data_IF_224893065155
#
_entry.id   IF_224893065155
#
_cell.length_a   1.000
_cell.length_b   1.000
_cell.length_c   1.000
_cell.angle_alpha   90.00
_cell.angle_beta   90.00
_cell.angle_gamma   90.00
#
_symmetry.space_group_name_H-M   'P 1'
#
loop_
_entity.id
_entity.type
_entity.pdbx_description
1 polymer ?
#
# COMPACT_ATOMS: atom_id res chain seq x y z
N UNK A 1 -17.39 17.66 39.16
CA UNK A 1 -16.52 18.41 38.42
C UNK A 1 -16.05 17.25 37.72
N UNK A 2 -16.96 17.57 36.33
CA UNK A 2 -16.85 16.36 35.50
C UNK A 2 -15.54 16.76 34.39
N UNK A 3 -14.98 15.78 34.27
CA UNK A 3 -13.44 15.67 33.14
C UNK A 3 -14.47 15.58 32.07
N UNK A 4 -13.98 17.28 31.16
CA UNK A 4 -14.70 16.57 29.79
C UNK A 4 -13.87 15.99 28.76
N UNK A 5 -14.33 14.24 28.40
CA UNK A 5 -13.78 13.58 27.62
C UNK A 5 -13.33 14.64 26.36
N UNK A 6 -12.12 15.17 26.05
CA UNK A 6 -11.72 15.40 25.01
C UNK A 6 -11.96 14.47 23.73
N UNK A 7 -12.95 14.94 22.82
CA UNK A 7 -13.08 14.56 22.03
C UNK A 7 -11.10 13.66 21.08
N UNK A 8 -11.32 12.73 20.96
CA UNK A 8 -10.27 11.97 20.41
C UNK A 8 -9.40 12.54 19.44
N UNK A 9 -10.30 13.16 17.99
CA UNK A 9 -9.91 13.62 17.09
C UNK A 9 -10.02 14.91 16.55
N UNK A 10 -10.02 15.70 17.47
CA UNK A 10 -9.85 17.30 17.09
C UNK A 10 -8.75 18.13 18.13
N UNK A 11 -8.20 19.17 17.50
CA UNK A 11 -7.36 19.77 18.12
C UNK A 11 -7.95 20.70 19.38
N UNK A 12 -7.48 21.01 20.39
CA UNK A 12 -8.10 22.38 21.36
C UNK A 12 -7.91 23.33 20.80
N UNK A 13 -9.28 23.98 20.45
CA UNK A 13 -9.79 25.27 19.73
C UNK A 13 -8.60 26.49 20.81
N UNK A 14 -8.49 26.30 21.88
CA UNK A 14 -7.50 27.15 22.89
C UNK A 14 -6.40 27.45 21.38
N UNK A 15 -5.79 27.05 21.19
CA UNK A 15 -4.58 26.72 20.07
C UNK A 15 -5.12 27.39 19.12
N UNK A 16 -6.28 27.49 18.27
CA UNK A 16 -6.77 28.24 16.57
C UNK A 16 -7.29 29.67 17.38
N UNK A 17 -5.83 30.38 16.59
CA UNK A 17 -6.04 32.12 16.71
C UNK A 17 -6.90 32.32 15.61
N UNK A 18 -8.64 32.58 15.32
CA UNK A 18 -9.39 32.96 14.46
C UNK A 18 -9.16 34.58 14.18
N UNK A 19 -9.43 34.72 12.89
CA UNK A 19 -9.38 36.25 13.00
C UNK A 19 -10.42 36.74 11.29
N UNK A 20 -11.31 36.95 11.54
CA UNK A 20 -12.81 36.91 10.89
C UNK A 20 -12.81 35.54 9.94
N UNK A 21 -12.39 36.13 8.47
CA UNK A 21 -12.11 35.07 7.51
C UNK A 21 -11.20 34.03 7.64
N UNK A 22 -10.26 34.49 8.57
CA UNK A 22 -8.87 33.36 8.50
C UNK A 22 -8.66 33.23 10.28
N UNK A 23 -7.83 32.05 9.45
CA UNK A 23 -7.19 31.22 10.73
C UNK A 23 -5.62 31.21 11.19
N UNK A 24 -5.06 31.39 12.26
CA UNK A 24 -3.48 30.94 11.86
C UNK A 24 -2.99 29.67 12.28
N UNK A 25 -2.43 29.16 11.62
CA UNK A 25 -1.83 28.27 11.52
C UNK A 25 -0.52 28.24 12.30
N UNK A 26 -0.17 27.47 13.19
CA UNK A 26 1.15 27.66 14.07
C UNK A 26 2.26 26.24 14.04
N UNK A 27 3.03 26.43 14.49
CA UNK A 27 3.85 25.34 14.84
C UNK A 27 3.30 24.30 15.84
N UNK A 28 2.64 24.95 16.75
CA UNK A 28 1.83 24.33 17.98
C UNK A 28 0.52 23.39 18.05
N UNK A 29 -0.23 24.08 16.71
CA UNK A 29 -0.93 23.29 16.08
C UNK A 29 -0.35 22.23 15.28
N UNK A 30 0.26 22.37 14.17
CA UNK A 30 0.91 21.24 13.84
C UNK A 30 1.33 19.97 14.69
N UNK A 31 2.27 20.50 15.97
CA UNK A 31 2.90 19.37 17.30
C UNK A 31 1.74 18.90 17.53
N UNK A 32 0.38 19.64 17.84
CA UNK A 32 -0.91 19.21 18.36
C UNK A 32 -1.30 17.98 17.74
N UNK A 33 -1.53 18.22 16.43
CA UNK A 33 -1.97 17.23 15.21
C UNK A 33 -1.50 16.22 15.25
N UNK A 34 0.24 15.99 15.00
CA UNK A 34 0.85 14.81 14.83
C UNK A 34 0.84 14.27 16.52
N UNK A 35 0.70 15.31 17.39
CA UNK A 35 0.18 14.04 18.92
C UNK A 35 -0.63 13.65 19.03
N UNK A 36 -1.74 13.86 18.29
CA UNK A 36 -3.04 13.32 18.39
C UNK A 36 -3.21 12.19 17.40
N UNK A 37 -2.41 12.19 16.06
CA UNK A 37 -2.25 10.84 15.42
C UNK A 37 -1.39 9.92 15.84
N UNK A 38 -0.40 10.42 16.42
CA UNK A 38 0.38 9.54 17.32
C UNK A 38 -0.55 8.55 18.20
N UNK A 39 -0.99 9.35 19.10
CA UNK A 39 -1.90 8.71 20.41
C UNK A 39 -2.98 8.09 19.55
N UNK A 40 -3.74 7.75 17.99
CA UNK A 40 -4.69 7.27 17.34
C UNK A 40 -3.54 5.73 17.21
N UNK A 41 -2.61 5.90 17.39
CA UNK A 41 -1.36 4.44 16.81
C UNK A 41 -1.22 4.45 15.50
N UNK A 42 -0.92 5.82 15.22
CA UNK A 42 -0.78 5.59 13.25
C UNK A 42 1.30 5.81 13.74
N UNK A 43 1.79 4.48 12.71
CA UNK A 43 3.67 4.59 12.56
C UNK A 43 4.27 5.76 12.89
N UNK A 44 5.39 5.40 12.96
CA UNK A 44 5.88 6.56 12.56
C UNK A 44 6.74 7.30 11.40
N UNK A 45 6.57 6.15 10.66
CA UNK A 45 6.79 6.38 8.84
C UNK A 45 5.77 7.28 8.43
N UNK A 46 4.52 7.15 8.75
CA UNK A 46 3.26 8.04 8.12
C UNK A 46 3.44 9.15 9.20
N UNK A 47 3.78 9.48 10.37
CA UNK A 47 3.67 10.37 11.32
C UNK A 47 4.52 11.41 9.99
N UNK A 48 5.95 10.97 9.98
CA UNK A 48 7.03 11.31 9.48
C UNK A 48 6.27 12.42 7.91
N UNK A 49 5.72 11.28 7.10
CA UNK A 49 5.27 11.68 5.97
C UNK A 49 4.46 12.94 6.17
N UNK A 50 3.42 12.63 6.66
CA UNK A 50 2.31 13.33 7.37
C UNK A 50 3.04 14.99 7.64
N UNK A 51 4.03 14.99 8.73
CA UNK A 51 4.67 15.91 9.00
C UNK A 51 5.39 16.60 8.07
N UNK A 52 5.87 16.30 6.88
CA UNK A 52 6.58 17.05 5.89
C UNK A 52 5.49 17.38 5.07
N UNK A 53 4.56 16.76 4.48
CA UNK A 53 3.51 17.69 3.70
C UNK A 53 2.83 18.75 4.76
N UNK A 54 2.69 18.70 5.90
CA UNK A 54 2.25 20.05 6.50
C UNK A 54 3.40 20.85 6.59
N UNK A 55 4.78 20.94 7.16
CA UNK A 55 5.39 21.71 7.04
C UNK A 55 5.33 22.67 5.44
N UNK A 56 5.33 21.56 4.68
CA UNK A 56 5.25 22.40 2.80
C UNK A 56 4.27 23.04 3.14
N UNK A 57 2.90 22.89 3.54
CA UNK A 57 1.60 23.73 2.81
C UNK A 57 2.31 24.54 4.50
N UNK A 58 2.84 24.97 5.56
CA UNK A 58 2.94 25.88 6.35
C UNK A 58 3.90 26.99 5.82
N UNK A 59 4.84 26.04 4.87
CA UNK A 59 5.73 27.51 4.76
C UNK A 59 5.12 27.96 3.36
N UNK A 60 4.43 27.78 2.44
CA UNK A 60 3.60 28.26 1.75
C UNK A 60 2.58 29.36 2.02
N UNK A 61 2.36 29.36 3.49
CA UNK A 61 1.54 30.19 4.23
C UNK A 61 1.72 31.65 4.31
N UNK A 62 1.32 32.83 3.89
CA UNK A 62 1.88 34.30 4.38
C UNK A 62 1.49 34.37 5.77
N UNK A 63 2.84 34.37 6.63
CA UNK A 63 2.65 34.17 8.01
C UNK A 63 1.88 33.27 8.53
N UNK A 64 1.76 31.59 8.03
CA UNK A 64 0.88 31.21 8.58
C UNK A 64 -0.78 31.46 8.38
N UNK A 65 -1.21 32.68 7.83
CA UNK A 65 -2.59 32.92 7.74
C UNK A 65 -3.11 32.00 6.64
N UNK A 66 -4.36 30.86 7.46
CA UNK A 66 -4.83 30.05 6.46
C UNK A 66 -6.55 31.08 5.72
N UNK A 67 -6.42 31.01 4.32
CA UNK A 67 -7.71 31.40 4.13
C UNK A 67 -8.84 30.43 3.22
N UNK A 68 -9.65 30.83 3.03
CA UNK A 68 -10.57 29.61 1.64
C UNK A 68 -9.50 29.32 0.46
N UNK A 69 -8.90 30.26 0.55
CA UNK A 69 -8.24 30.50 -0.81
C UNK A 69 -6.62 29.38 -0.57
N UNK A 70 -6.02 29.79 0.36
CA UNK A 70 -4.87 28.88 0.36
C UNK A 70 -5.04 27.85 -0.06
N UNK A 71 -5.95 26.93 0.29
CA UNK A 71 -5.26 25.40 0.33
C UNK A 71 -5.74 25.50 -1.59
N UNK A 72 -6.46 25.29 -2.16
CA UNK A 72 -6.91 25.91 -3.76
C UNK A 72 -5.64 26.30 -4.27
N UNK A 73 -4.82 27.57 -3.60
CA UNK A 73 -3.40 27.98 -4.05
C UNK A 73 -2.46 27.29 -4.12
N UNK A 74 -2.20 26.61 -3.14
CA UNK A 74 -1.06 25.54 -2.69
C UNK A 74 -1.18 24.36 -3.89
N UNK A 75 -2.39 23.93 -4.05
CA UNK A 75 -2.59 23.21 -5.13
C UNK A 75 -1.53 23.43 -6.59
N UNK A 76 -2.82 24.40 -6.84
CA UNK A 76 -1.79 24.85 -8.33
C UNK A 76 -0.38 25.27 -8.18
N UNK A 77 -0.29 25.34 -7.14
CA UNK A 77 1.36 25.66 -6.83
C UNK A 77 2.41 24.62 -6.97
N UNK A 78 1.86 23.21 -6.55
CA UNK A 78 2.27 21.76 -6.22
C UNK A 78 2.12 21.71 -8.12
N UNK A 79 0.75 21.88 -8.56
CA UNK A 79 0.94 21.07 -9.99
C UNK A 79 1.75 22.04 -10.67
N UNK A 80 2.27 23.54 -10.42
CA UNK A 80 3.02 24.49 -11.27
C UNK A 80 4.43 23.55 -10.75
N UNK A 81 4.79 23.52 -9.93
CA UNK A 81 5.99 22.86 -9.34
C UNK A 81 6.39 21.30 -9.66
N UNK A 82 5.40 20.79 -11.30
CA UNK A 82 5.37 19.43 -11.72
C UNK A 82 5.24 17.83 -10.50
N UNK A 83 4.49 18.42 -9.31
CA UNK A 83 4.15 17.29 -8.78
C UNK A 83 2.94 15.92 -9.53
N UNK A 84 3.08 15.26 -9.93
CA UNK A 84 2.00 14.35 -10.46
C UNK A 84 0.57 14.40 -9.50
N UNK A 85 -0.49 14.60 -10.35
CA UNK A 85 -1.36 14.55 -10.21
C UNK A 85 -1.86 13.72 -8.53
N UNK A 86 -1.32 12.65 -8.33
CA UNK A 86 -2.27 11.79 -7.56
C UNK A 86 -0.91 12.32 -6.06
N UNK A 87 0.02 12.42 -6.21
CA UNK A 87 0.73 13.13 -5.39
C UNK A 87 0.34 14.19 -4.96
N UNK A 88 -0.56 15.42 -5.43
CA UNK A 88 -1.39 16.44 -5.32
C UNK A 88 -2.22 16.17 -4.47
N UNK A 89 -3.30 15.12 -5.17
CA UNK A 89 -4.24 14.75 -4.94
C UNK A 89 -3.95 14.03 -3.02
N UNK A 90 -3.04 13.58 -2.65
CA UNK A 90 -2.54 13.11 -1.37
C UNK A 90 -1.94 13.79 -0.68
N UNK A 91 -1.41 14.71 -1.08
CA UNK A 91 -0.62 15.88 0.00
C UNK A 91 -2.29 16.45 0.45
N UNK A 92 -2.95 17.29 -0.51
CA UNK A 92 -4.44 17.81 0.08
C UNK A 92 -4.95 17.36 0.71
N UNK A 93 -5.46 15.95 0.62
CA UNK A 93 -5.80 15.00 1.84
C UNK A 93 -5.41 15.01 2.78
N UNK A 94 -4.04 15.37 2.86
CA UNK A 94 -3.41 15.22 4.19
C UNK A 94 -3.53 16.95 5.25
N UNK A 95 -3.90 17.28 4.04
CA UNK A 95 -4.11 18.89 4.44
C UNK A 95 -5.57 18.91 4.98
N UNK A 96 -6.13 18.64 4.42
CA UNK A 96 -7.78 18.85 4.61
C UNK A 96 -8.25 17.81 5.68
N UNK A 97 -7.61 16.80 6.16
CA UNK A 97 -7.76 15.88 7.47
C UNK A 97 -7.30 16.67 8.75
N UNK A 98 -6.23 18.13 8.75
CA UNK A 98 -5.64 18.55 9.69
C UNK A 98 -6.51 19.47 9.96
N UNK A 99 -7.23 20.17 8.24
CA UNK A 99 -8.61 21.51 8.94
C UNK A 99 -9.43 20.65 9.27
N UNK A 100 -9.55 19.41 8.88
CA UNK A 100 -10.97 18.62 9.77
C UNK A 100 -11.07 18.63 11.30
N UNK A 101 -9.60 18.47 11.69
CA UNK A 101 -9.23 18.48 13.53
C UNK A 101 -8.95 19.79 13.81
N UNK A 102 -9.10 20.84 12.68
CA UNK A 102 -9.26 21.87 13.39
C UNK A 102 -11.12 22.97 13.19
N UNK A 103 -11.68 22.01 12.92
CA UNK A 103 -12.88 22.27 12.53
C UNK A 103 -13.19 23.40 11.73
N UNK A 104 -12.36 23.28 10.49
CA UNK A 104 -12.27 24.35 9.73
C UNK A 104 -12.71 23.85 8.20
N UNK A 105 -13.73 23.10 8.48
CA UNK A 105 -14.05 22.47 7.14
C UNK A 105 -14.13 23.53 5.78
N UNK A 106 -14.36 24.64 5.61
CA UNK A 106 -14.87 25.88 5.16
C UNK A 106 -13.92 26.08 4.27
N UNK A 107 -12.08 25.99 4.80
CA UNK A 107 -10.87 25.65 4.07
C UNK A 107 -10.76 24.39 2.85
N UNK A 108 -11.23 23.40 3.13
CA UNK A 108 -11.17 22.26 2.62
C UNK A 108 -11.65 22.56 1.05
N UNK A 109 -10.80 21.36 0.62
CA UNK A 109 -11.00 21.19 -0.89
C UNK A 109 -11.60 19.99 -1.50
N UNK A 110 -12.84 19.85 -1.29
CA UNK A 110 -13.72 18.43 -1.44
C UNK A 110 -13.23 17.76 -2.78
N UNK A 111 -13.13 18.80 -3.80
CA UNK A 111 -12.70 17.95 -5.15
C UNK A 111 -11.35 17.57 -5.22
N UNK A 112 -10.97 16.48 -5.62
CA UNK A 112 -10.03 15.56 -5.97
C UNK A 112 -9.45 15.99 -7.19
N UNK A 113 -8.46 16.15 -7.84
CA UNK A 113 -7.83 16.37 -9.43
C UNK A 113 -8.66 14.82 -9.97
N UNK A 114 -9.47 14.92 -11.52
CA UNK A 114 -9.09 13.69 -11.98
C UNK A 114 -7.16 12.72 -12.16
N UNK A 115 -7.08 11.92 -11.59
CA UNK A 115 -5.86 11.44 -11.49
C UNK A 115 -6.27 10.75 -12.96
N UNK A 116 -5.21 10.96 -13.71
CA UNK A 116 -4.65 10.00 -15.46
C UNK A 116 -4.99 8.63 -14.69
N UNK A 117 -6.01 7.54 -14.67
CA UNK A 117 -5.35 6.25 -14.36
C UNK A 117 -4.35 5.91 -15.16
N UNK A 118 -2.69 5.87 -14.32
CA UNK A 118 -1.72 5.48 -15.08
C UNK A 118 -1.54 4.20 -15.15
N UNK A 119 -2.43 3.54 -16.52
CA UNK A 119 -2.16 2.11 -17.20
C UNK A 119 -0.67 2.08 -16.99
N UNK A 120 0.05 1.21 -15.84
CA UNK A 120 1.15 1.02 -15.92
C UNK A 120 1.39 -0.20 -16.48
N UNK A 121 2.01 -0.19 -17.67
CA UNK A 121 1.98 -1.87 -18.27
C UNK A 121 1.99 -2.66 -17.80
N UNK A 122 1.15 -4.25 -17.66
CA UNK A 122 0.84 -4.69 -16.52
C UNK A 122 1.80 -5.88 -17.20
N UNK A 123 2.63 -6.75 -15.91
CA UNK A 123 2.97 -8.24 -16.34
C UNK A 123 2.79 -8.72 -16.44
N UNK A 124 2.79 -9.21 -17.51
CA UNK A 124 2.16 -11.03 -18.32
C UNK A 124 2.56 -11.52 -17.44
N UNK A 125 1.74 -12.96 -17.92
CA UNK A 125 2.41 -13.88 -16.90
C UNK A 125 3.26 -14.70 -17.94
N UNK A 126 3.31 -14.86 -19.28
CA UNK A 126 4.82 -15.20 -19.70
C UNK A 126 6.12 -14.11 -19.33
N UNK A 127 6.04 -12.95 -18.90
CA UNK A 127 7.22 -12.43 -19.00
C UNK A 127 7.09 -12.70 -17.51
N UNK A 128 6.26 -13.13 -16.53
CA UNK A 128 6.62 -13.62 -15.16
C UNK A 128 7.48 -15.16 -15.28
N UNK A 129 6.97 -15.73 -16.37
CA UNK A 129 7.49 -16.78 -16.19
C UNK A 129 9.03 -16.95 -16.99
N UNK A 130 9.39 -15.80 -17.69
CA UNK A 130 10.69 -15.74 -18.36
C UNK A 130 11.48 -14.91 -16.72
N UNK A 131 11.08 -14.23 -16.04
CA UNK A 131 11.88 -13.79 -15.20
C UNK A 131 11.93 -14.92 -14.00
N UNK A 132 11.48 -16.00 -13.79
CA UNK A 132 11.78 -17.30 -12.77
C UNK A 132 13.08 -18.19 -13.92
N UNK A 133 12.44 -18.05 -14.75
CA UNK A 133 13.18 -18.90 -15.38
C UNK A 133 15.33 -18.01 -15.66
N UNK A 134 15.10 -16.94 -15.99
CA UNK A 134 16.06 -15.92 -16.00
C UNK A 134 17.15 -16.59 -14.51
N UNK A 135 15.99 -15.86 -13.62
CA UNK A 135 16.32 -15.83 -12.12
C UNK A 135 16.84 -17.73 -11.66
N UNK A 136 16.62 -18.56 -12.61
CA UNK A 136 17.07 -20.60 -12.30
C UNK A 136 18.18 -20.32 -13.36
N UNK A 137 18.62 -19.97 -14.37
CA UNK A 137 19.84 -19.93 -14.90
C UNK A 137 20.96 -19.01 -14.52
N UNK A 138 20.51 -17.53 -13.96
CA UNK A 138 21.77 -17.09 -13.04
C UNK A 138 21.78 -17.43 -11.51
N UNK A 139 20.99 -18.77 -11.43
CA UNK A 139 21.11 -19.21 -9.90
C UNK A 139 21.33 -18.28 -8.61
N UNK A 140 20.11 -16.96 -8.99
CA UNK A 140 20.37 -16.19 -8.53
C UNK A 140 18.27 -16.28 -7.69
N UNK A 141 18.92 -17.16 -6.37
CA UNK A 141 17.62 -17.91 -5.38
C UNK A 141 16.68 -17.16 -4.75
N UNK A 142 17.46 -15.64 -4.53
CA UNK A 142 17.01 -14.46 -3.84
C UNK A 142 15.80 -13.85 -4.95
N UNK A 143 16.25 -13.92 -5.96
CA UNK A 143 15.09 -12.96 -7.25
C UNK A 143 13.87 -13.26 -7.38
N UNK A 144 14.73 -15.54 -7.39
CA UNK A 144 13.32 -16.33 -7.81
C UNK A 144 12.55 -16.08 -6.26
N UNK A 145 12.73 -16.38 -5.60
CA UNK A 145 11.84 -16.42 -4.39
C UNK A 145 11.18 -14.97 -4.30
N UNK A 146 11.68 -14.48 -4.47
CA UNK A 146 10.81 -12.88 -4.04
C UNK A 146 9.70 -12.56 -5.04
N UNK A 147 10.61 -12.85 -6.08
CA UNK A 147 9.36 -12.99 -7.31
C UNK A 147 8.11 -13.81 -7.14
N UNK A 148 8.58 -15.02 -6.73
CA UNK A 148 6.97 -15.83 -6.83
C UNK A 148 6.50 -15.70 -5.84
N UNK A 149 7.08 -15.16 -4.34
CA UNK A 149 6.43 -15.29 -3.45
C UNK A 149 5.29 -13.91 -3.74
N UNK A 150 5.48 -13.15 -4.19
CA UNK A 150 4.43 -11.38 -4.67
C UNK A 150 3.66 -11.94 -5.39
N UNK A 151 4.41 -12.63 -6.64
CA UNK A 151 3.28 -13.29 -7.69
C UNK A 151 2.47 -14.03 -7.41
N UNK A 152 2.80 -14.91 -6.31
CA UNK A 152 2.07 -16.08 -5.93
C UNK A 152 0.37 -15.65 -5.02
N UNK A 153 1.08 -14.74 -3.95
CA UNK A 153 0.45 -13.97 -2.55
C UNK A 153 -0.02 -13.36 -2.51
N UNK A 154 0.07 -11.59 -3.66
CA UNK A 154 -0.04 -10.56 -3.32
C UNK A 154 0.57 -9.54 -2.20
N UNK A 155 1.76 -10.18 -1.33
CA UNK A 155 2.09 -10.06 -0.37
C UNK A 155 2.78 -8.65 -0.87
N UNK A 156 2.54 -7.59 0.56
CA UNK A 156 3.06 -6.17 0.38
C UNK A 156 5.10 -6.47 0.63
N UNK A 157 5.85 -5.56 0.08
CA UNK A 157 7.21 -5.39 0.72
C UNK A 157 6.75 -5.27 2.29
N UNK A 158 6.00 -4.36 2.59
CA UNK A 158 5.91 -4.11 3.90
C UNK A 158 5.63 -5.24 5.05
N UNK A 159 5.16 -6.29 4.52
CA UNK A 159 4.92 -7.85 4.94
C UNK A 159 6.18 -8.47 5.06
N UNK A 160 6.91 -8.51 4.01
CA UNK A 160 7.89 -9.15 4.06
C UNK A 160 8.77 -9.58 5.69
N UNK A 161 9.07 -8.89 6.43
CA UNK A 161 9.47 -9.63 7.85
C UNK A 161 8.83 -10.52 8.14
N UNK A 162 7.01 -10.55 7.99
CA UNK A 162 6.22 -11.68 8.90
C UNK A 162 6.60 -13.21 7.99
N UNK A 163 7.11 -13.28 6.94
CA UNK A 163 7.46 -14.33 6.40
C UNK A 163 8.68 -15.13 6.87
N UNK A 164 8.14 -15.86 7.74
CA UNK A 164 9.29 -16.47 8.19
C UNK A 164 9.48 -18.36 8.72
N UNK A 165 10.31 -18.76 8.97
CA UNK A 165 10.64 -20.89 8.78
C UNK A 165 8.67 -21.08 9.24
N UNK A 166 8.35 -20.07 10.05
CA UNK A 166 7.19 -21.30 10.90
C UNK A 166 6.19 -20.85 9.59
N UNK A 167 6.09 -19.86 9.65
CA UNK A 167 4.74 -19.14 8.79
C UNK A 167 5.26 -20.38 6.96
N UNK A 168 6.41 -20.40 6.96
CA UNK A 168 6.29 -21.35 5.35
C UNK A 168 5.92 -22.59 5.83
N UNK A 169 6.46 -23.12 7.13
CA UNK A 169 6.31 -25.19 7.25
C UNK A 169 4.84 -25.29 7.47
N UNK A 170 3.69 -23.94 8.00
CA UNK A 170 2.63 -24.38 8.26
C UNK A 170 2.17 -23.78 7.35
N UNK A 171 2.33 -22.95 5.96
CA UNK A 171 1.83 -22.76 4.91
C UNK A 171 0.92 -21.79 4.51
N UNK A 172 0.96 -20.67 5.98
CA UNK A 172 0.13 -20.03 6.50
C UNK A 172 0.85 -18.61 6.69
N UNK A 173 0.36 -17.60 6.69
CA UNK A 173 0.92 -16.07 7.10
C UNK A 173 -0.61 -15.48 7.33
N UNK A 174 -0.52 -14.73 8.71
CA UNK A 174 -1.74 -14.07 9.72
C UNK A 174 -1.06 -12.92 9.68
N UNK A 175 -2.10 -11.71 9.28
CA UNK A 175 -1.95 -10.24 9.52
C UNK A 175 -3.38 -10.16 10.06
N UNK A 176 -3.48 -9.32 11.06
CA UNK A 176 -4.43 -9.23 11.59
C UNK A 176 -5.91 -10.32 10.95
N UNK A 177 -6.40 -9.83 10.00
CA UNK A 177 -7.35 -10.48 10.34
C UNK A 177 -7.22 -11.22 8.82
N UNK A 178 -6.25 -10.96 7.71
CA UNK A 178 -6.08 -11.38 6.36
C UNK A 178 -5.20 -12.44 6.76
N UNK A 179 -5.53 -13.81 6.02
CA UNK A 179 -4.34 -15.14 5.64
C UNK A 179 -3.89 -15.08 4.34
N UNK A 180 -2.39 -15.38 3.92
CA UNK A 180 -1.95 -15.11 2.99
C UNK A 180 -1.53 -16.88 3.24
N UNK A 181 -2.02 -17.76 2.14
CA UNK A 181 -1.84 -19.25 1.96
C UNK A 181 -0.47 -19.29 1.02
N UNK A 182 0.33 -20.29 1.29
CA UNK A 182 1.57 -20.35 0.67
C UNK A 182 1.51 -21.75 -0.23
N UNK A 183 0.95 -22.18 -1.16
CA UNK A 183 0.71 -23.25 -2.25
C UNK A 183 2.34 -23.92 -1.57
N UNK A 184 2.28 -25.29 -1.89
CA UNK A 184 3.08 -26.38 -1.26
C UNK A 184 4.57 -26.03 -2.39
N UNK A 185 4.48 -25.27 -3.48
CA UNK A 185 5.71 -25.17 -4.14
C UNK A 185 6.19 -23.98 -4.00
N UNK A 186 5.46 -23.13 -3.42
CA UNK A 186 6.29 -21.76 -2.43
C UNK A 186 6.77 -22.34 -0.88
N UNK A 187 6.13 -23.10 -0.34
CA UNK A 187 6.48 -23.57 1.06
C UNK A 187 7.95 -23.78 1.20
N UNK A 188 8.05 -25.05 0.06
CA UNK A 188 9.31 -25.54 -0.51
C UNK A 188 10.35 -24.92 -0.64
N UNK A 189 10.06 -23.76 -1.94
CA UNK A 189 11.11 -22.93 -2.13
C UNK A 189 11.44 -22.09 -1.05
N UNK A 190 11.00 -21.71 -0.10
CA UNK A 190 10.97 -20.64 0.92
C UNK A 190 11.53 -21.48 2.18
N UNK A 191 11.41 -22.38 2.44
CA UNK A 191 12.39 -23.65 3.28
C UNK A 191 14.00 -23.83 2.68
N UNK A 192 13.65 -24.04 1.64
CA UNK A 192 14.98 -24.77 0.44
C UNK A 192 16.24 -23.13 1.03
N UNK A 193 15.49 -22.03 0.55
CA UNK A 193 16.34 -20.95 0.60
C UNK A 193 16.24 -20.50 1.54
N UNK A 194 15.92 -20.38 2.84
CA UNK A 194 15.90 -20.10 4.29
C UNK A 194 17.49 -21.26 4.70
N UNK A 195 16.75 -22.43 4.47
CA UNK A 195 18.04 -23.25 5.07
C UNK A 195 19.30 -22.64 4.32
N UNK A 196 19.50 -23.00 3.25
CA UNK A 196 20.61 -22.51 2.16
C UNK A 196 21.23 -20.83 2.81
N UNK A 197 20.44 -20.04 3.41
CA UNK A 197 20.78 -18.91 4.02
C UNK A 197 21.72 -19.10 5.89
N UNK A 198 21.22 -20.13 6.16
CA UNK A 198 21.63 -20.99 7.44
C UNK A 198 20.80 -20.05 8.78
N UNK A 199 19.17 -20.02 7.57
CA UNK A 199 18.06 -19.37 8.77
C UNK A 199 17.19 -21.15 9.16
N UNK A 200 17.49 -21.39 10.34
CA UNK A 200 16.09 -22.43 10.64
C UNK A 200 14.69 -21.65 11.57
N UNK A 201 14.51 -20.34 11.87
CA UNK A 201 13.61 -19.72 12.74
C UNK A 201 13.50 -18.73 12.26
N UNK A 202 12.34 -17.96 12.36
CA UNK A 202 12.23 -16.64 12.13
C UNK A 202 12.14 -15.82 10.91
N UNK A 203 11.99 -14.91 10.52
CA UNK A 203 12.47 -13.81 9.22
C UNK A 203 13.22 -14.42 8.24
N UNK A 204 12.81 -14.94 6.83
CA UNK A 204 13.65 -15.38 5.83
C UNK A 204 14.44 -14.75 5.45
N UNK A 205 14.06 -13.59 4.90
CA UNK A 205 14.59 -12.33 4.22
C UNK A 205 14.90 -11.72 5.03
N UNK A 206 16.84 -11.70 5.38
CA UNK A 206 17.31 -11.09 6.34
C UNK A 206 18.38 -10.10 5.42
N UNK A 207 18.95 -8.56 5.68
CA UNK A 207 20.36 -8.39 5.31
C UNK A 207 21.60 -9.18 5.88
N UNK A 208 22.97 -8.72 5.57
CA UNK A 208 24.15 -9.64 6.11
C UNK A 208 24.21 -9.09 7.65
N UNK A 209 23.63 -8.61 8.40
CA UNK A 209 23.84 -8.42 9.57
C UNK A 209 22.56 -8.93 10.59
N UNK A 210 21.36 -9.61 9.48
CA UNK A 210 20.34 -10.38 10.60
C UNK A 210 19.34 -9.45 10.27
N UNK A 211 19.11 -7.94 10.08
CA UNK A 211 17.64 -6.90 9.95
C UNK A 211 17.02 -7.54 8.66
N UNK A 212 15.83 -7.44 9.01
CA UNK A 212 14.69 -7.62 7.93
C UNK A 212 15.34 -6.55 6.08
N UNK A 213 14.76 -7.67 5.11
CA UNK A 213 15.04 -6.74 4.34
C UNK A 213 14.36 -5.24 3.48
N UNK A 214 15.13 -4.30 3.28
CA UNK A 214 14.74 -2.94 3.32
C UNK A 214 14.04 -2.95 1.82
N UNK A 215 12.73 -2.37 1.93
CA UNK A 215 11.65 -1.89 0.34
C UNK A 215 13.00 -1.67 -0.35
N UNK A 216 13.82 -0.94 -0.08
CA UNK A 216 14.49 0.02 -1.49
C UNK A 216 15.18 -1.51 -2.50
N UNK A 217 16.04 -2.19 -1.22
CA UNK A 217 16.47 -3.79 -1.50
C UNK A 217 16.04 -4.75 -1.91
N UNK A 218 14.43 -4.63 -1.80
CA UNK A 218 13.57 -5.43 -2.77
C UNK A 218 13.53 -5.27 -3.62
N UNK A 219 13.72 -3.85 -4.27
CA UNK A 219 12.90 -2.93 -5.55
C UNK A 219 14.40 -3.45 -6.14
N UNK A 220 15.07 -3.47 -5.95
CA UNK A 220 16.38 -3.00 -6.53
C UNK A 220 17.00 -5.08 -7.05
N UNK A 221 16.40 -5.81 -6.04
CA UNK A 221 16.27 -7.30 -6.55
C UNK A 221 15.43 -7.33 -7.68
N UNK A 222 14.38 -7.10 -7.91
CA UNK A 222 12.91 -7.28 -8.37
C UNK A 222 13.59 -6.75 -9.61
N UNK A 223 13.97 -5.22 -9.75
CA UNK A 223 14.68 -4.41 -11.22
C UNK A 223 15.60 -5.43 -11.97
N UNK A 224 16.86 -5.90 -10.96
CA UNK A 224 17.57 -6.25 -11.64
C UNK A 224 17.37 -7.78 -12.43
N UNK A 225 16.57 -8.47 -11.62
CA UNK A 225 16.34 -9.54 -12.22
C UNK A 225 15.15 -8.91 -13.43
N UNK A 226 14.48 -8.48 -13.75
CA UNK A 226 13.61 -7.93 -14.85
C UNK A 226 14.40 -7.43 -15.85
N UNK A 227 15.39 -6.34 -15.20
CA UNK A 227 16.54 -6.25 -16.23
C UNK A 227 17.11 -7.45 -17.25
N UNK A 228 17.83 -8.81 -15.89
CA UNK A 228 18.03 -9.84 -16.77
C UNK A 228 17.42 -10.71 -17.75
N UNK A 229 15.98 -10.28 -17.39
CA UNK A 229 14.99 -11.38 -18.22
C UNK A 229 14.47 -10.31 -19.06
N UNK A 230 15.47 -9.13 -19.77
CA UNK A 230 14.48 -8.47 -20.74
C UNK A 230 13.15 -8.09 -20.75
N UNK A 231 13.02 -7.52 -19.18
CA UNK A 231 11.36 -7.01 -18.90
C UNK A 231 11.63 -5.39 -19.13
N UNK A 232 10.61 -4.58 -19.57
CA UNK A 232 10.60 -2.98 -19.32
C UNK A 232 10.73 -2.78 -18.06
N UNK A 233 11.36 -1.89 -17.30
CA UNK A 233 11.86 -1.29 -15.99
C UNK A 233 10.37 -1.11 -15.18
N UNK A 234 9.34 -0.52 -15.91
CA UNK A 234 8.09 -0.34 -15.55
C UNK A 234 7.29 -1.18 -14.91
N UNK A 235 7.89 -2.79 -15.73
CA UNK A 235 6.72 -3.21 -15.35
C UNK A 235 7.84 -4.41 -14.08
N UNK A 236 8.96 -4.45 -14.37
CA UNK A 236 9.94 -5.24 -13.16
C UNK A 236 9.90 -4.38 -11.86
N UNK A 237 8.60 -4.53 -11.46
CA UNK A 237 8.73 -4.46 -9.79
C UNK A 237 6.95 -5.23 -9.06
N UNK A 238 7.84 -4.86 -7.94
CA UNK A 238 6.59 -5.64 -6.98
C UNK A 238 5.40 -5.30 -6.96
N UNK A 239 4.71 -3.82 -7.41
CA UNK A 239 3.48 -4.01 -7.68
C UNK A 239 3.07 -4.49 -8.98
N UNK A 240 3.55 -4.55 -9.99
CA UNK A 240 3.70 -5.26 -11.23
C UNK A 240 3.31 -6.86 -10.58
N UNK A 241 3.81 -7.46 -10.01
CA UNK A 241 4.13 -9.26 -9.90
C UNK A 241 2.68 -9.26 -8.44
N UNK A 242 2.37 -8.00 -7.79
CA UNK A 242 0.95 -8.08 -6.74
C UNK A 242 -0.38 -8.06 -8.12
N UNK A 243 0.06 -7.01 -8.79
CA UNK A 243 -1.18 -7.08 -9.77
C UNK A 243 -1.37 -8.24 -10.14
N UNK A 244 -0.14 -9.19 -10.99
CA UNK A 244 -0.75 -10.68 -11.52
C UNK A 244 -1.06 -11.62 -10.39
N UNK A 245 -0.72 -11.43 -9.13
CA UNK A 245 -1.81 -12.09 -8.39
C UNK A 245 -3.02 -11.51 -8.10
N UNK A 246 -3.39 -10.36 -8.47
CA UNK A 246 -4.52 -10.05 -8.22
C UNK A 246 -5.69 -10.14 -9.20
N UNK A 247 -5.32 -10.03 -10.73
CA UNK A 247 -5.78 -10.31 -12.03
C UNK A 247 -5.97 -11.92 -12.27
N UNK A 248 -4.93 -13.30 -11.72
CA UNK A 248 -5.08 -14.44 -11.59
C UNK A 248 -6.20 -14.71 -10.44
N UNK A 249 -6.12 -14.35 -9.12
CA UNK A 249 -6.99 -14.34 -8.42
C UNK A 249 -8.68 -14.03 -8.70
N UNK A 250 -9.23 -12.77 -9.36
CA UNK A 250 -9.93 -12.23 -10.24
C UNK A 250 -10.42 -13.21 -11.03
N UNK A 251 -9.46 -13.53 -12.06
CA UNK A 251 -9.93 -14.59 -13.65
C UNK A 251 -10.55 -15.95 -12.72
N UNK A 252 -9.85 -16.69 -11.81
CA UNK A 252 -10.46 -17.79 -11.02
C UNK A 252 -11.21 -17.53 -10.31
N UNK A 253 -11.89 -16.87 -9.58
CA UNK A 253 -13.06 -16.12 -8.30
C UNK A 253 -14.55 -16.31 -10.49
N UNK A 254 -13.95 -15.18 -11.02
CA UNK A 254 -15.02 -15.55 -12.11
C UNK A 254 -15.35 -16.57 -12.52
N UNK A 255 -14.18 -17.62 -13.21
CA UNK A 255 -14.77 -18.43 -13.64
C UNK A 255 -15.29 -19.45 -12.46
N UNK A 256 -15.20 -19.69 -11.25
CA UNK A 256 -16.29 -20.41 -10.07
C UNK A 256 -17.31 -19.88 -10.19
N UNK A 257 -18.14 -19.04 -10.43
CA UNK A 257 -18.74 -18.25 -10.64
C UNK A 257 -19.76 -18.96 -11.81
N UNK A 258 -18.88 -18.43 -12.43
CA UNK A 258 -19.59 -19.20 -14.15
C UNK A 258 -20.30 -20.73 -14.14
N UNK A 259 -18.94 -21.61 -13.54
CA UNK A 259 -18.99 -22.69 -12.99
C UNK A 259 -20.38 -23.29 -11.87
N UNK A 260 -20.35 -22.90 -11.25
CA UNK A 260 -21.47 -22.97 -10.41
C UNK A 260 -22.66 -22.07 -10.76
N UNK A 261 -22.87 -21.17 -11.40
CA UNK A 261 -23.80 -21.02 -12.48
C UNK A 261 -24.58 -21.90 -12.86
N UNK A 262 -23.59 -22.60 -13.71
CA UNK A 262 -24.14 -24.02 -15.14
C UNK A 262 -24.33 -25.04 -14.49
N UNK A 263 -23.53 -25.36 -12.84
CA UNK A 263 -24.35 -26.96 -12.10
C UNK A 263 -25.73 -26.09 -11.85
N UNK A 264 -26.27 -25.20 -11.38
CA UNK A 264 -27.42 -24.54 -11.01
C UNK A 264 -28.46 -24.54 -12.49
N UNK A 265 -28.26 -24.51 -13.43
CA UNK A 265 -29.24 -24.44 -14.79
C UNK A 265 -28.95 -25.63 -14.58
N UNK A 266 -28.25 -26.57 -14.62
CA UNK A 266 -28.24 -28.77 -15.14
C UNK A 266 -29.01 -28.56 -14.27
N UNK A 267 -29.12 -28.29 -12.91
CA UNK A 267 -29.88 -28.93 -11.93
C UNK A 267 -31.48 -28.81 -12.27
N UNK A 268 -31.84 -27.24 -12.35
CA UNK A 268 -33.17 -26.92 -12.93
C UNK A 268 -33.85 -27.93 -13.95
N UNK A 269 -33.16 -27.76 -15.09
CA UNK A 269 -33.32 -28.84 -16.00
C UNK A 269 -33.57 -30.03 -15.29
N UNK A 270 -32.89 -30.88 -14.84
CA UNK A 270 -33.51 -31.69 -14.28
C UNK A 270 -34.31 -31.84 -13.36
N UNK A 271 -34.97 -31.07 -12.74
CA UNK A 271 -35.88 -30.97 -11.80
C UNK A 271 -37.34 -30.47 -12.60
N UNK A 272 -37.16 -29.82 -13.72
CA UNK A 272 -38.18 -29.73 -14.86
C UNK A 272 -38.77 -30.86 -15.29
N UNK A 273 -37.70 -31.76 -16.19
CA UNK A 273 -37.96 -33.04 -16.83
C UNK A 273 -38.23 -33.90 -15.47
N UNK A 274 -38.12 -33.90 -14.33
CA UNK A 274 -38.55 -34.71 -13.25
C UNK A 274 -39.75 -34.44 -12.76
N UNK A 275 -40.79 -33.30 -13.05
CA UNK A 275 -41.79 -32.24 -12.64
C UNK A 275 -42.51 -32.89 -13.79
N UNK A 276 -41.97 -33.36 -15.07
CA UNK A 276 -43.34 -33.53 -16.07
C UNK A 276 -43.71 -32.50 -16.74
N UNK A 277 -42.62 -31.48 -16.93
CA UNK A 277 -42.92 -30.42 -18.01
C UNK A 277 -42.07 -30.37 -18.79
#
# INVERSE_FOLDING_TARGET
MGRRETDRTKIDPVLLRRDGASVTLTEDVLAAYLSLLRAQGRKDESLRSCENVLRQFFAFLPEGRLTRESLPAWREHLLSEGYAVRTVNSKVSTVNALLEAMECRDFQVSKQLPAQEFNAPELTRQEYLRMLQTAKVLEDRRGYVLAKLFATTGLSVSDLPLVTVEAAETGRLVKGREIFRFPEGLQTDLLAYAKQNGRLTGTIFTQKNGSPLMRTQVSVYIQKLGQDARIPAEKANVRALRQLHKTAVAAIEANFDLLVQQAYERQLEVEEVSAGW
#
